data_IF_249621035984
#
_entry.id   IF_249621035984
#
_cell.length_a   1.000
_cell.length_b   1.000
_cell.length_c   1.000
_cell.angle_alpha   90.00
_cell.angle_beta   90.00
_cell.angle_gamma   90.00
#
_symmetry.space_group_name_H-M   'P 1'
#
loop_
_entity.id
_entity.type
_entity.pdbx_description
1 polymer ?
#
# COMPACT_ATOMS: atom_id res chain seq x y z
N UNK A 1 -0.46 25.76 31.75
CA UNK A 1 0.58 26.75 30.78
C UNK A 1 1.01 25.62 29.96
N UNK A 2 0.94 24.77 28.86
CA UNK A 2 1.11 24.23 28.49
C UNK A 2 1.98 24.48 27.51
N UNK A 3 3.23 23.85 27.24
CA UNK A 3 4.66 23.69 26.52
C UNK A 3 4.23 24.75 25.09
N UNK A 4 3.22 23.94 24.57
CA UNK A 4 2.84 23.85 23.02
C UNK A 4 2.23 25.55 22.61
N UNK A 5 1.82 25.76 23.82
CA UNK A 5 1.12 27.77 23.36
C UNK A 5 2.36 28.68 23.60
N UNK A 6 3.84 27.64 23.72
CA UNK A 6 4.96 29.12 23.14
C UNK A 6 5.70 29.44 22.13
N UNK A 7 4.55 28.92 21.13
CA UNK A 7 5.82 28.81 19.98
C UNK A 7 5.00 30.23 19.26
N UNK A 8 5.93 31.10 19.39
CA UNK A 8 6.42 32.36 18.20
C UNK A 8 6.45 31.80 16.76
N UNK A 9 5.59 32.32 15.98
CA UNK A 9 6.02 31.92 14.41
C UNK A 9 7.43 33.23 13.94
N UNK A 10 8.00 32.59 13.34
CA UNK A 10 9.10 33.15 13.34
C UNK A 10 8.48 33.78 11.73
N UNK A 11 8.52 34.89 10.90
CA UNK A 11 8.04 34.83 9.54
C UNK A 11 9.55 34.44 8.52
N UNK A 12 11.02 34.10 9.13
CA UNK A 12 11.93 33.39 8.49
C UNK A 12 11.60 32.05 8.06
N UNK A 13 12.12 32.00 6.30
CA UNK A 13 11.38 30.74 6.28
C UNK A 13 11.84 29.24 6.61
N UNK A 14 11.01 28.31 5.52
CA UNK A 14 10.82 26.80 6.50
C UNK A 14 12.07 26.38 5.93
N UNK A 15 12.77 25.04 7.06
CA UNK A 15 13.77 24.45 6.94
C UNK A 15 13.29 22.94 7.84
N UNK A 16 12.51 22.27 7.18
CA UNK A 16 11.79 21.64 7.32
C UNK A 16 12.77 20.39 7.63
N UNK A 17 14.41 20.15 6.77
CA UNK A 17 15.02 18.96 7.00
C UNK A 17 15.77 19.68 8.37
N UNK A 18 16.14 20.65 8.71
CA UNK A 18 16.40 20.51 10.41
C UNK A 18 15.41 20.34 11.56
N UNK A 19 14.11 20.52 11.22
CA UNK A 19 12.83 19.95 12.12
C UNK A 19 12.88 18.43 12.23
N UNK A 20 12.99 17.58 10.79
CA UNK A 20 13.06 16.31 10.73
C UNK A 20 14.10 16.26 11.04
N UNK A 21 15.45 16.32 11.38
CA UNK A 21 16.38 15.97 11.99
C UNK A 21 16.29 15.71 13.44
N UNK A 22 15.92 16.93 14.37
CA UNK A 22 15.86 17.26 15.51
C UNK A 22 15.00 16.16 15.76
N UNK A 23 13.83 15.59 15.18
CA UNK A 23 12.67 14.58 15.52
C UNK A 23 13.06 13.31 15.74
N UNK A 24 13.97 13.43 14.41
CA UNK A 24 14.42 11.75 14.52
C UNK A 24 15.47 11.86 15.99
N UNK A 25 16.64 12.44 16.08
CA UNK A 25 17.29 12.45 16.91
C UNK A 25 16.65 12.31 18.36
N UNK A 26 15.38 13.33 18.36
CA UNK A 26 14.82 12.83 19.84
C UNK A 26 14.04 11.59 19.99
N UNK A 27 13.71 10.87 18.75
CA UNK A 27 13.15 9.65 18.76
C UNK A 27 13.97 8.59 19.19
N UNK A 28 15.54 8.66 18.53
CA UNK A 28 16.57 8.07 18.97
C UNK A 28 17.33 8.00 20.64
N UNK A 29 16.38 8.56 21.03
CA UNK A 29 17.20 9.33 22.30
C UNK A 29 16.91 7.55 23.35
N UNK A 30 15.30 7.44 22.69
CA UNK A 30 14.70 6.13 23.68
C UNK A 30 14.62 4.92 22.83
N UNK A 31 15.88 4.37 21.94
CA UNK A 31 15.34 2.96 21.40
C UNK A 31 14.67 1.76 22.34
N UNK A 32 13.62 1.82 22.30
CA UNK A 32 13.47 0.93 23.30
C UNK A 32 12.97 0.03 22.18
N UNK A 33 13.58 -1.70 22.42
CA UNK A 33 12.43 -2.47 21.93
C UNK A 33 10.94 -3.18 21.99
N UNK A 34 10.52 -2.97 20.73
CA UNK A 34 9.29 -3.24 20.68
C UNK A 34 8.06 -1.72 20.57
N UNK A 35 9.30 -0.80 20.49
CA UNK A 35 8.50 0.49 19.92
C UNK A 35 7.86 0.94 18.87
N UNK A 36 6.71 1.30 18.31
CA UNK A 36 6.25 1.93 17.49
C UNK A 36 7.35 3.30 17.20
N UNK A 37 8.30 3.67 16.24
CA UNK A 37 8.39 5.04 16.41
C UNK A 37 8.03 5.84 15.25
N UNK A 38 7.53 7.23 15.55
CA UNK A 38 6.77 7.91 14.49
C UNK A 38 7.22 9.41 14.56
N UNK A 39 7.55 10.36 13.44
CA UNK A 39 7.61 11.60 13.86
C UNK A 39 6.24 12.05 12.51
N UNK A 40 5.55 12.97 13.33
CA UNK A 40 4.97 14.17 12.16
C UNK A 40 5.33 15.14 12.20
N UNK A 41 5.40 15.40 10.44
CA UNK A 41 5.68 16.90 10.49
C UNK A 41 4.74 17.68 9.69
N UNK A 42 3.68 18.70 10.32
CA UNK A 42 3.18 19.64 9.79
C UNK A 42 3.91 20.85 9.13
N UNK A 43 3.64 21.43 8.30
CA UNK A 43 4.11 22.40 7.00
C UNK A 43 2.72 22.41 6.37
N UNK A 44 2.64 24.28 6.23
CA UNK A 44 1.99 25.16 5.59
C UNK A 44 2.95 26.43 4.56
N UNK A 45 4.06 25.79 4.60
CA UNK A 45 4.68 26.59 3.44
C UNK A 45 6.17 25.37 2.62
N UNK A 46 6.59 26.02 1.70
CA UNK A 46 7.93 25.41 0.98
C UNK A 46 8.78 25.76 1.83
N UNK A 47 10.37 24.25 1.72
CA UNK A 47 11.07 24.10 2.08
C UNK A 47 12.20 24.43 1.67
N UNK A 48 13.38 24.69 2.28
CA UNK A 48 14.82 24.83 1.78
C UNK A 48 14.89 22.99 1.94
N UNK A 49 16.11 22.80 1.35
CA UNK A 49 16.62 21.67 1.51
C UNK A 49 16.12 20.31 1.31
N UNK A 50 15.24 20.37 0.35
CA UNK A 50 14.13 19.02 0.05
C UNK A 50 15.06 17.63 -0.27
N UNK A 51 16.17 17.95 -0.81
CA UNK A 51 17.27 16.88 -1.13
C UNK A 51 17.98 16.07 0.35
N UNK A 52 17.95 16.88 1.13
CA UNK A 52 18.68 16.44 2.92
C UNK A 52 17.18 15.79 3.39
N UNK A 53 15.83 16.21 3.61
CA UNK A 53 15.11 15.84 3.65
C UNK A 53 14.06 14.46 3.07
N UNK A 54 14.70 14.30 2.15
CA UNK A 54 14.46 12.65 1.43
C UNK A 54 15.97 11.95 1.79
N UNK A 55 17.66 12.33 2.28
CA UNK A 55 18.05 11.14 2.84
C UNK A 55 17.45 10.74 3.98
N UNK A 56 17.31 12.15 5.06
CA UNK A 56 17.02 11.77 6.22
C UNK A 56 15.51 11.25 6.14
N UNK A 57 14.42 10.91 5.33
CA UNK A 57 13.63 10.40 5.12
C UNK A 57 13.91 8.51 4.91
N UNK A 58 14.48 8.12 4.10
CA UNK A 58 15.82 7.32 3.85
C UNK A 58 16.50 6.99 5.17
N UNK A 59 17.19 7.89 5.69
CA UNK A 59 17.80 7.07 7.26
C UNK A 59 16.45 6.55 8.35
N UNK A 60 15.36 7.12 8.02
CA UNK A 60 14.36 7.13 8.90
C UNK A 60 13.28 5.48 8.64
N UNK A 61 13.25 5.06 7.66
CA UNK A 61 13.28 4.16 7.37
C UNK A 61 13.94 2.83 7.84
N UNK A 62 15.24 2.93 7.42
CA UNK A 62 16.90 2.31 8.11
C UNK A 62 16.64 2.07 9.24
N UNK A 63 15.77 2.84 10.21
CA UNK A 63 16.00 2.74 11.18
C UNK A 63 14.58 2.27 12.19
N UNK A 64 13.55 1.89 11.22
CA UNK A 64 12.15 2.25 11.40
C UNK A 64 11.35 3.02 12.04
N UNK A 65 11.41 4.09 11.91
CA UNK A 65 11.23 5.15 12.26
C UNK A 65 10.44 5.68 11.19
N UNK A 66 8.65 5.70 11.20
CA UNK A 66 7.64 6.23 9.86
C UNK A 66 7.87 7.52 10.40
N UNK A 67 7.59 8.01 8.70
CA UNK A 67 7.39 10.00 8.90
C UNK A 67 6.33 9.71 8.11
N UNK A 68 4.87 10.52 9.04
CA UNK A 68 3.86 10.96 8.26
C UNK A 68 3.87 12.40 8.27
N UNK A 69 3.44 12.84 7.06
CA UNK A 69 3.42 14.45 6.64
C UNK A 69 2.58 15.29 6.55
N UNK A 70 2.38 16.27 6.82
CA UNK A 70 1.09 16.75 6.54
C UNK A 70 1.11 17.95 6.01
N UNK A 71 0.25 18.64 4.60
CA UNK A 71 0.28 19.94 4.16
C UNK A 71 -1.04 20.59 4.71
N UNK A 72 -0.53 22.08 4.87
CA UNK A 72 -1.87 22.78 5.60
C UNK A 72 -1.60 23.68 4.39
N UNK A 73 -2.99 24.04 3.31
CA UNK A 73 -2.90 24.84 2.60
C UNK A 73 -2.78 24.20 1.16
N UNK A 74 -2.25 25.77 0.80
CA UNK A 74 -1.24 25.17 -1.23
C UNK A 74 -0.04 25.58 -1.27
N UNK A 75 0.52 26.29 -0.52
CA UNK A 75 1.88 26.84 -0.47
C UNK A 75 3.13 25.28 -0.01
N UNK A 76 2.67 24.43 -0.64
CA UNK A 76 3.86 23.65 -0.12
C UNK A 76 4.16 22.61 -1.51
N UNK A 77 5.37 21.62 -1.44
CA UNK A 77 5.35 20.74 -2.40
C UNK A 77 4.75 19.87 -2.57
N UNK A 78 4.07 19.71 -3.00
CA UNK A 78 3.47 18.27 -2.88
C UNK A 78 4.26 16.97 -3.14
N UNK A 79 5.10 16.96 -4.55
CA UNK A 79 5.92 16.06 -4.92
C UNK A 79 6.70 15.72 -3.66
N UNK A 80 7.67 16.66 -3.10
CA UNK A 80 8.53 16.46 -1.52
C UNK A 80 7.70 15.74 -0.64
N UNK A 81 6.12 15.93 -0.49
CA UNK A 81 5.48 15.44 0.81
C UNK A 81 5.50 13.98 0.24
N UNK A 82 5.16 13.08 -0.94
CA UNK A 82 4.48 12.31 -1.03
C UNK A 82 6.07 11.28 -1.29
N UNK A 83 6.79 11.57 -1.77
CA UNK A 83 7.88 10.99 -1.45
C UNK A 83 8.86 11.42 -0.09
N UNK A 84 8.59 11.82 0.72
CA UNK A 84 8.82 11.45 1.90
C UNK A 84 8.44 10.67 2.68
N UNK A 85 6.19 10.73 2.72
CA UNK A 85 5.43 9.47 3.11
C UNK A 85 6.52 7.86 2.34
N UNK A 86 6.11 7.81 1.08
CA UNK A 86 6.42 6.72 0.52
C UNK A 86 8.32 6.14 1.27
N UNK A 87 9.26 7.20 1.05
CA UNK A 87 10.81 6.50 1.65
C UNK A 87 10.92 6.47 2.97
N UNK A 88 10.11 6.82 4.03
CA UNK A 88 10.14 6.50 5.57
C UNK A 88 9.06 5.50 5.80
N UNK A 89 8.09 4.75 4.59
CA UNK A 89 7.12 3.99 4.69
C UNK A 89 6.08 4.69 5.94
N UNK A 90 5.87 5.58 5.64
CA UNK A 90 5.05 6.43 6.44
C UNK A 90 3.65 6.63 5.35
N UNK A 91 2.75 8.34 5.71
CA UNK A 91 1.34 8.58 5.23
C UNK A 91 1.87 10.13 4.83
N UNK A 92 0.81 10.45 3.63
CA UNK A 92 1.01 12.07 3.85
C UNK A 92 -0.37 12.47 3.62
N UNK A 93 -0.84 13.70 4.11
CA UNK A 93 -2.25 13.86 4.13
C UNK A 93 -2.03 15.92 3.82
N UNK A 94 -3.27 15.65 2.87
CA UNK A 94 -3.70 17.30 2.63
C UNK A 94 -4.60 17.61 3.02
N UNK A 95 -4.45 18.60 3.94
CA UNK A 95 -5.40 19.66 5.06
C UNK A 95 -5.59 20.84 4.43
N UNK A 96 -7.25 21.43 3.87
CA UNK A 96 -7.33 22.52 3.79
C UNK A 96 -7.55 23.87 4.98
N UNK A 97 -6.95 24.86 4.39
CA UNK A 97 -6.39 25.95 6.10
C UNK A 97 -8.08 26.05 6.18
N UNK A 98 -9.11 26.30 5.24
CA UNK A 98 -10.04 26.78 5.64
C UNK A 98 -10.97 25.61 6.71
N UNK A 99 -10.14 24.13 6.86
CA UNK A 99 -10.61 22.72 7.97
C UNK A 99 -10.00 23.09 9.18
N UNK A 100 -10.09 24.31 9.97
CA UNK A 100 -9.31 24.09 11.19
C UNK A 100 -9.48 22.70 12.36
N UNK A 101 -10.46 21.83 12.17
CA UNK A 101 -10.88 20.93 12.70
C UNK A 101 -9.86 19.63 11.36
N UNK A 102 -9.40 19.95 10.46
CA UNK A 102 -8.72 18.72 10.13
C UNK A 102 -7.23 18.41 10.30
N UNK A 103 -6.87 18.98 11.32
CA UNK A 103 -5.61 19.35 11.89
C UNK A 103 -5.76 18.01 12.91
N UNK A 104 -6.84 18.42 13.75
CA UNK A 104 -6.88 17.72 14.54
C UNK A 104 -7.68 16.46 14.52
N UNK A 105 -8.61 15.87 13.25
CA UNK A 105 -9.02 14.75 13.18
C UNK A 105 -7.95 13.93 12.35
N UNK A 106 -6.80 14.56 11.40
CA UNK A 106 -6.05 13.51 11.42
C UNK A 106 -4.74 12.99 12.17
N UNK A 107 -4.59 14.20 13.16
CA UNK A 107 -4.19 13.18 14.15
C UNK A 107 -3.99 12.73 15.47
N UNK A 108 -5.53 12.74 15.85
CA UNK A 108 -6.62 11.66 16.79
C UNK A 108 -6.29 10.65 16.12
N UNK A 109 -6.23 10.49 14.66
CA UNK A 109 -6.65 9.25 13.53
C UNK A 109 -5.21 8.41 13.54
N UNK A 110 -3.95 9.27 13.53
CA UNK A 110 -3.07 8.42 13.15
C UNK A 110 -2.55 8.33 14.96
N UNK A 111 -2.44 8.99 16.09
CA UNK A 111 -2.56 8.35 17.24
C UNK A 111 -3.87 7.17 17.39
N UNK A 112 -4.69 6.78 17.13
CA UNK A 112 -5.50 5.74 17.10
C UNK A 112 -4.24 4.63 16.32
N UNK A 113 -4.43 4.70 15.18
CA UNK A 113 -3.71 3.99 14.24
C UNK A 113 -2.44 3.19 15.10
N UNK A 114 -1.70 4.05 15.73
CA UNK A 114 -0.51 3.53 16.94
C UNK A 114 -0.94 2.90 17.68
N UNK A 115 -1.92 3.65 18.29
CA UNK A 115 -2.82 3.06 19.71
C UNK A 115 -3.02 1.55 19.12
N UNK A 116 -4.03 1.30 18.46
CA UNK A 116 -4.44 0.28 17.92
C UNK A 116 -3.30 -0.87 16.94
N UNK A 117 -2.05 -0.80 17.14
CA UNK A 117 -1.38 -1.29 16.36
C UNK A 117 -1.21 -2.54 17.28
N UNK A 118 -1.30 -3.51 16.89
CA UNK A 118 -0.92 -5.25 17.93
C UNK A 118 0.09 -5.74 17.29
N UNK A 119 0.62 -5.61 16.14
CA UNK A 119 1.85 -6.07 15.38
C UNK A 119 2.77 -5.17 14.78
N UNK A 120 3.56 -4.96 14.97
CA UNK A 120 4.79 -4.00 14.60
C UNK A 120 5.69 -4.50 13.27
N UNK A 121 6.76 -4.36 13.03
CA UNK A 121 7.62 -4.64 12.08
C UNK A 121 6.98 -6.19 10.94
N UNK A 122 5.92 -6.33 11.02
CA UNK A 122 5.58 -7.43 10.18
C UNK A 122 5.86 -7.50 8.53
N UNK A 123 6.66 -8.83 8.88
CA UNK A 123 7.49 -9.36 6.99
C UNK A 123 6.78 -10.57 6.98
N UNK A 124 6.27 -10.30 5.09
CA UNK A 124 5.88 -11.96 4.49
C UNK A 124 7.02 -12.54 4.00
N UNK A 125 7.37 -13.90 4.54
CA UNK A 125 8.54 -14.52 4.25
C UNK A 125 7.59 -15.72 3.16
N UNK A 126 7.79 -15.70 2.00
CA UNK A 126 7.95 -16.68 0.49
C UNK A 126 9.05 -17.28 0.70
N UNK A 127 8.75 -18.94 0.83
CA UNK A 127 9.48 -19.76 -0.27
C UNK A 127 9.00 -20.77 -1.33
N UNK A 128 8.72 -20.02 -2.18
CA UNK A 128 8.24 -21.23 -3.39
C UNK A 128 8.73 -22.47 -3.55
N UNK A 129 8.47 -23.89 -4.14
CA UNK A 129 9.46 -24.36 -4.33
C UNK A 129 9.52 -23.98 -5.81
N UNK A 130 10.70 -25.42 -6.36
CA UNK A 130 11.42 -25.27 -7.53
C UNK A 130 10.10 -25.38 -8.97
N UNK A 131 10.44 -24.20 -9.99
CA UNK A 131 9.98 -23.35 -10.81
C UNK A 131 8.84 -22.93 -10.33
N UNK A 132 8.16 -22.73 -9.13
CA UNK A 132 7.09 -21.64 -8.85
C UNK A 132 7.98 -20.40 -8.67
N UNK A 133 7.31 -19.24 -9.48
CA UNK A 133 8.08 -17.55 -9.17
C UNK A 133 6.87 -17.10 -8.63
N UNK A 134 7.45 -16.10 -7.47
CA UNK A 134 6.14 -15.13 -7.25
C UNK A 134 6.55 -13.66 -8.47
N UNK A 135 5.47 -12.99 -8.72
CA UNK A 135 5.39 -11.95 -9.74
C UNK A 135 5.17 -10.95 -8.66
N UNK A 136 4.30 -10.25 -8.11
CA UNK A 136 4.11 -9.54 -7.06
C UNK A 136 3.15 -9.96 -5.82
N UNK A 137 3.36 -8.89 -5.22
CA UNK A 137 2.80 -9.17 -3.66
C UNK A 137 1.83 -7.66 -4.02
N UNK A 138 0.52 -7.79 -3.28
CA UNK A 138 -0.53 -6.64 -3.65
C UNK A 138 -1.03 -7.04 -2.06
N UNK A 139 -1.18 -5.67 -1.49
CA UNK A 139 -2.28 -5.67 0.10
C UNK A 139 -3.66 -4.85 -0.95
N UNK A 140 -4.69 -5.62 -0.79
CA UNK A 140 -6.07 -5.11 -1.35
C UNK A 140 -7.22 -4.60 -0.47
N UNK A 141 -6.88 -4.57 1.06
CA UNK A 141 -7.40 -4.33 2.46
C UNK A 141 -6.71 -4.04 3.20
N UNK A 142 -6.72 -2.93 4.06
CA UNK A 142 -7.82 -1.47 3.28
C UNK A 142 -7.40 -1.14 2.39
N UNK A 143 -6.47 -0.78 1.91
CA UNK A 143 -6.07 -0.37 0.61
C UNK A 143 -5.50 -0.83 -0.37
N UNK A 144 -5.25 -0.72 -1.97
CA UNK A 144 -4.68 -1.35 -3.00
C UNK A 144 -3.69 -0.72 -2.92
N UNK A 145 -2.44 -1.52 -2.60
CA UNK A 145 -1.10 -1.31 -2.52
C UNK A 145 -0.27 -2.10 -2.91
N UNK A 146 0.97 -2.12 -3.73
CA UNK A 146 1.66 -3.10 -4.32
C UNK A 146 2.86 -3.38 -3.36
N UNK A 147 2.99 -4.13 -2.65
CA UNK A 147 4.41 -4.31 -1.74
C UNK A 147 6.01 -4.98 -2.19
N UNK A 148 6.73 -4.29 -2.39
CA UNK A 148 7.90 -4.36 -2.65
C UNK A 148 8.38 -5.53 -1.89
N UNK A 149 9.46 -6.67 -2.78
CA UNK A 149 9.64 -7.67 -1.79
C UNK A 149 11.28 -7.59 -2.46
N UNK A 150 12.09 -8.43 -1.22
CA UNK A 150 13.46 -8.55 -1.44
C UNK A 150 13.89 -10.04 -1.77
N UNK A 151 14.70 -10.48 -2.37
CA UNK A 151 15.19 -11.95 -2.42
C UNK A 151 16.50 -12.00 -1.67
N UNK A 152 16.75 -12.15 -0.27
CA UNK A 152 18.05 -12.05 0.41
C UNK A 152 19.08 -13.01 -0.11
N UNK A 153 17.87 -14.31 -0.28
CA UNK A 153 18.62 -16.30 -0.52
C UNK A 153 18.12 -16.89 -1.71
N UNK A 154 18.52 -17.85 -1.85
CA UNK A 154 17.71 -18.58 -2.60
C UNK A 154 16.34 -18.58 -2.87
N UNK A 155 15.29 -18.58 -3.31
CA UNK A 155 14.44 -18.78 -3.05
C UNK A 155 13.42 -18.44 -2.14
N UNK A 156 14.11 -17.59 -1.09
CA UNK A 156 13.57 -17.09 -0.17
C UNK A 156 13.04 -15.41 -0.14
N UNK A 157 11.81 -14.85 -0.22
CA UNK A 157 11.41 -13.40 -0.82
C UNK A 157 10.82 -12.65 0.48
N UNK A 158 10.88 -11.80 0.57
CA UNK A 158 10.34 -11.01 1.78
C UNK A 158 9.56 -9.74 1.60
N UNK A 159 8.46 -9.66 1.61
CA UNK A 159 7.91 -8.48 1.84
C UNK A 159 7.33 -7.89 2.88
N UNK A 160 8.11 -6.33 3.24
CA UNK A 160 7.13 -5.60 4.40
C UNK A 160 5.61 -5.51 3.96
N UNK A 161 5.34 -5.80 5.10
CA UNK A 161 3.46 -5.56 5.39
C UNK A 161 3.47 -4.39 6.31
N UNK A 162 4.68 -3.83 7.12
CA UNK A 162 4.62 -2.50 7.95
C UNK A 162 3.92 -3.21 9.23
N UNK A 163 3.17 -1.70 9.72
CA UNK A 163 2.39 -2.36 11.08
C UNK A 163 0.80 -2.63 10.86
N UNK A 164 -0.03 -3.51 11.46
CA UNK A 164 -0.84 -4.36 10.98
C UNK A 164 -1.67 -3.64 12.68
N UNK A 165 -2.62 -3.45 12.35
CA UNK A 165 -4.00 -3.67 13.62
C UNK A 165 -4.70 -3.92 14.03
N UNK A 166 -4.73 -4.57 15.19
CA UNK A 166 -5.18 -6.18 15.97
C UNK A 166 -6.69 -6.06 15.11
N UNK A 167 -7.70 -5.20 15.07
CA UNK A 167 -9.20 -5.03 15.29
C UNK A 167 -9.59 -5.10 13.37
N UNK A 168 -8.71 -4.41 12.69
CA UNK A 168 -8.78 -4.58 11.10
C UNK A 168 -7.70 -5.80 10.43
N UNK A 169 -9.13 -6.40 9.90
CA UNK A 169 -8.78 -7.41 8.98
C UNK A 169 -7.66 -6.35 7.41
N UNK A 170 -6.16 -7.40 7.15
CA UNK A 170 -5.92 -6.76 6.28
C UNK A 170 -5.94 -8.44 5.58
N UNK A 171 -6.16 -7.98 3.68
CA UNK A 171 -6.12 -8.81 2.75
C UNK A 171 -4.97 -8.44 2.08
N UNK A 172 -4.34 -10.12 1.45
CA UNK A 172 -3.30 -9.59 0.33
C UNK A 172 -3.29 -10.20 -0.95
N UNK A 173 -3.02 -10.13 -2.30
CA UNK A 173 -2.96 -10.99 -3.29
C UNK A 173 -1.77 -11.48 -3.58
N UNK A 174 -1.40 -12.73 -3.78
CA UNK A 174 0.25 -13.28 -4.19
C UNK A 174 -0.16 -13.55 -5.72
N UNK A 175 0.56 -12.83 -6.61
CA UNK A 175 0.86 -13.38 -8.30
C UNK A 175 1.74 -14.68 -8.42
N UNK A 176 0.99 -15.54 -8.96
CA UNK A 176 1.87 -16.90 -8.90
C UNK A 176 2.44 -16.95 -10.51
N UNK A 177 3.49 -17.72 -10.99
CA UNK A 177 3.55 -18.49 -12.47
C UNK A 177 4.04 -19.35 -11.62
N UNK A 178 3.14 -20.53 -12.28
CA UNK A 178 3.16 -21.80 -12.22
C UNK A 178 3.67 -22.79 -12.94
N UNK A 179 4.45 -24.00 -12.96
CA UNK A 179 4.47 -24.37 -13.87
C UNK A 179 3.30 -25.34 -14.49
N UNK A 180 3.49 -26.04 -15.29
CA UNK A 180 2.63 -27.75 -15.89
C UNK A 180 2.93 -28.47 -15.40
N UNK A 181 1.94 -29.31 -14.39
CA UNK A 181 2.17 -30.87 -13.69
C UNK A 181 1.09 -31.30 -13.77
N UNK A 182 0.75 -32.78 -13.63
CA UNK A 182 -0.17 -33.93 -13.94
C UNK A 182 -0.87 -33.40 -12.79
N UNK A 183 -1.93 -34.04 -12.96
CA UNK A 183 -3.44 -33.98 -12.05
C UNK A 183 -2.55 -34.49 -10.40
N UNK A 184 -2.75 -33.84 -9.05
CA UNK A 184 -2.39 -33.83 -7.95
C UNK A 184 -2.54 -32.65 -7.30
N UNK A 185 -2.08 -32.56 -5.88
CA UNK A 185 -2.16 -31.76 -4.94
C UNK A 185 -0.54 -31.36 -4.63
N UNK A 186 -0.44 -30.39 -4.92
CA UNK A 186 1.11 -29.60 -5.23
C UNK A 186 1.14 -29.05 -3.89
N UNK A 187 2.17 -28.68 -2.80
CA UNK A 187 2.72 -27.62 -2.43
C UNK A 187 3.53 -26.32 -3.60
N UNK A 188 2.74 -25.20 -3.66
CA UNK A 188 3.47 -24.17 -4.55
C UNK A 188 4.68 -23.07 -3.56
N UNK A 189 4.44 -23.02 -2.77
CA UNK A 189 5.24 -21.80 -1.66
C UNK A 189 4.68 -22.58 -0.05
N UNK A 190 5.93 -22.40 0.88
CA UNK A 190 5.80 -22.12 2.13
C UNK A 190 5.79 -20.43 2.26
N UNK A 191 4.65 -20.03 3.35
CA UNK A 191 4.31 -18.89 3.86
C UNK A 191 4.66 -18.80 5.39
N UNK A 192 5.35 -17.55 5.40
CA UNK A 192 5.82 -17.60 7.09
C UNK A 192 5.12 -16.05 7.53
N UNK A 193 4.20 -15.54 8.45
CA UNK A 193 4.49 -13.87 8.96
C UNK A 193 5.25 -13.92 10.09
N UNK A 194 6.30 -12.69 9.93
CA UNK A 194 6.77 -12.58 11.48
C UNK A 194 6.79 -11.29 11.99
N UNK A 195 6.38 -10.96 13.03
CA UNK A 195 6.18 -9.56 13.59
C UNK A 195 6.28 -9.72 15.09
N UNK A 196 6.70 -8.50 15.41
CA UNK A 196 7.34 -7.74 16.64
C UNK A 196 5.46 -7.32 17.64
N UNK A 197 5.34 -7.90 18.99
CA UNK A 197 4.41 -7.96 19.68
C UNK A 197 4.54 -6.78 20.80
N UNK A 198 5.65 -5.54 20.45
CA UNK A 198 6.32 -5.02 21.26
C UNK A 198 6.96 -4.92 22.43
N UNK A 199 7.30 -6.42 22.68
CA UNK A 199 8.40 -6.59 23.84
C UNK A 199 9.77 -7.18 23.44
N UNK A 200 10.42 -6.96 21.99
CA UNK A 200 11.71 -6.44 21.48
C UNK A 200 11.73 -8.32 21.29
N UNK A 201 11.00 -9.08 20.94
CA UNK A 201 11.20 -10.42 20.38
C UNK A 201 10.34 -10.38 19.10
N UNK A 202 10.89 -10.60 18.37
CA UNK A 202 9.68 -11.83 17.13
C UNK A 202 9.74 -12.68 16.75
N UNK A 203 8.05 -12.56 17.38
CA UNK A 203 7.54 -13.70 17.10
C UNK A 203 7.34 -14.44 15.40
N UNK A 204 6.67 -15.33 15.35
CA UNK A 204 6.49 -16.05 14.19
C UNK A 204 5.15 -16.80 14.14
N UNK A 205 4.45 -16.95 13.01
CA UNK A 205 3.04 -17.77 12.90
C UNK A 205 3.28 -19.02 12.55
N UNK A 206 4.66 -19.42 12.14
CA UNK A 206 4.97 -20.92 11.53
C UNK A 206 5.14 -20.46 10.22
N UNK A 207 5.14 -21.96 9.47
CA UNK A 207 5.36 -22.01 8.32
C UNK A 207 4.13 -23.14 7.75
N UNK A 208 3.48 -22.01 6.84
CA UNK A 208 2.10 -22.05 6.60
C UNK A 208 2.36 -22.45 5.07
N UNK A 209 1.97 -24.22 4.36
CA UNK A 209 2.00 -24.84 3.33
C UNK A 209 0.99 -23.80 2.31
N UNK A 210 1.37 -23.67 1.10
CA UNK A 210 0.05 -23.18 0.32
C UNK A 210 0.03 -24.14 -0.80
N UNK A 211 -0.83 -24.54 -0.98
CA UNK A 211 -1.05 -25.92 -2.19
C UNK A 211 -2.17 -25.24 -2.47
N UNK A 212 -1.92 -26.38 -4.18
CA UNK A 212 -3.29 -26.51 -5.08
C UNK A 212 -3.57 -28.24 -5.68
N UNK A 213 -4.82 -28.39 -6.06
CA UNK A 213 -4.71 -29.60 -6.97
C UNK A 213 -4.82 -28.96 -8.15
N UNK A 214 -3.95 -29.42 -9.29
CA UNK A 214 -3.86 -29.64 -10.68
C UNK A 214 -5.03 -30.47 -11.20
N UNK A 215 -5.88 -30.25 -12.29
CA UNK A 215 -6.70 -31.44 -12.88
C UNK A 215 -6.64 -30.90 -14.17
N UNK A 216 -6.66 -31.71 -15.16
CA UNK A 216 -6.92 -31.85 -16.51
C UNK A 216 -8.64 -31.99 -17.02
N UNK A 217 -9.48 -32.33 -15.97
CA UNK A 217 -10.52 -32.59 -16.35
C UNK A 217 -11.73 -31.28 -15.53
N UNK A 218 -11.18 -30.25 -14.92
CA UNK A 218 -12.39 -29.11 -14.47
C UNK A 218 -12.42 -28.23 -14.90
N UNK A 219 -13.28 -27.06 -15.14
CA UNK A 219 -13.11 -25.62 -15.40
C UNK A 219 -12.68 -25.11 -14.14
N UNK A 220 -11.73 -24.21 -14.10
CA UNK A 220 -10.95 -23.69 -13.27
C UNK A 220 -11.59 -23.21 -11.95
N UNK A 221 -11.89 -23.86 -10.77
CA UNK A 221 -12.81 -23.03 -9.65
C UNK A 221 -12.04 -21.65 -9.52
N UNK A 222 -13.13 -20.77 -9.69
CA UNK A 222 -12.77 -19.34 -9.61
C UNK A 222 -13.40 -18.99 -8.43
N UNK A 223 -12.74 -18.82 -7.40
CA UNK A 223 -13.32 -18.15 -6.14
C UNK A 223 -13.48 -16.67 -6.25
N UNK A 224 -14.69 -16.58 -5.80
CA UNK A 224 -15.15 -15.39 -5.94
C UNK A 224 -14.75 -14.25 -5.39
N UNK A 225 -14.53 -13.94 -4.05
CA UNK A 225 -13.69 -13.27 -3.51
C UNK A 225 -12.41 -12.90 -3.92
N UNK A 226 -11.72 -13.98 -4.29
CA UNK A 226 -10.71 -13.34 -5.34
C UNK A 226 -10.87 -12.51 -6.55
N UNK A 227 -12.10 -13.02 -6.89
CA UNK A 227 -12.52 -12.61 -8.02
C UNK A 227 -12.50 -11.03 -7.92
N UNK A 228 -13.58 -10.59 -7.08
CA UNK A 228 -13.91 -9.31 -6.66
C UNK A 228 -12.69 -8.41 -6.43
N UNK A 229 -11.62 -8.78 -5.63
CA UNK A 229 -10.39 -8.11 -5.41
C UNK A 229 -9.25 -8.04 -6.67
N UNK A 230 -9.63 -9.26 -7.54
CA UNK A 230 -8.80 -8.72 -8.87
C UNK A 230 -9.15 -7.67 -9.74
N UNK A 231 -10.75 -7.98 -9.56
CA UNK A 231 -11.43 -6.67 -10.53
C UNK A 231 -11.13 -4.88 -9.94
N UNK A 232 -11.28 -4.71 -8.43
CA UNK A 232 -10.95 -4.08 -7.86
C UNK A 232 -9.46 -3.33 -8.31
N UNK A 233 -8.71 -4.50 -8.24
CA UNK A 233 -6.93 -4.23 -8.76
C UNK A 233 -6.74 -3.94 -9.65
N UNK A 234 -7.75 -4.22 -11.13
CA UNK A 234 -7.95 -3.82 -12.36
C UNK A 234 -7.98 -2.82 -12.57
N UNK A 235 -9.15 -2.41 -11.85
CA UNK A 235 -9.85 -0.83 -12.02
C UNK A 235 -8.62 0.28 -11.40
N UNK A 236 -8.03 -0.33 -10.72
CA UNK A 236 -6.72 0.14 -10.08
C UNK A 236 -5.75 1.12 -10.78
N UNK A 237 -5.42 -0.38 -11.73
CA UNK A 237 -4.10 -0.37 -12.46
C UNK A 237 -4.42 0.27 -13.93
N UNK A 238 -5.87 0.50 -13.92
CA UNK A 238 -6.33 1.00 -15.67
C UNK A 238 -6.19 2.68 -14.88
N UNK A 239 -6.70 3.19 -13.63
CA UNK A 239 -6.58 4.41 -12.96
C UNK A 239 -5.74 4.89 -13.27
N UNK A 240 -4.26 3.80 -12.33
CA UNK A 240 -3.29 4.35 -12.13
C UNK A 240 -2.19 4.68 -13.69
N UNK A 241 -2.57 4.06 -15.00
CA UNK A 241 -1.65 4.01 -16.55
C UNK A 241 -2.69 4.96 -16.59
N UNK A 242 -4.01 5.73 -16.76
CA UNK A 242 -4.47 6.85 -17.60
C UNK A 242 -3.83 8.20 -16.76
N UNK A 243 -3.59 8.10 -15.28
CA UNK A 243 -2.95 9.29 -14.64
C UNK A 243 -1.67 9.43 -15.72
N UNK A 244 -0.87 8.18 -15.66
CA UNK A 244 0.08 8.01 -16.02
C UNK A 244 0.43 8.69 -17.57
N UNK A 245 -0.57 8.53 -18.34
CA UNK A 245 -0.84 8.91 -19.24
C UNK A 245 -1.26 10.20 -19.74
N UNK A 246 -1.99 11.10 -18.76
CA UNK A 246 -2.53 12.27 -18.70
C UNK A 246 -1.20 13.00 -18.34
N UNK A 247 -0.52 12.72 -17.56
CA UNK A 247 0.93 13.16 -17.34
C UNK A 247 2.15 13.50 -18.16
N UNK A 248 1.70 12.45 -18.88
CA UNK A 248 2.73 12.79 -20.06
C UNK A 248 2.15 13.13 -21.59
N UNK A 249 0.97 13.63 -21.24
CA UNK A 249 -0.15 14.72 -22.65
C UNK A 249 -0.24 13.38 -23.80
N UNK A 250 -0.22 12.29 -23.12
CA UNK A 250 -1.02 11.29 -24.90
C UNK A 250 -2.31 10.96 -24.55
N UNK A 251 -3.16 11.92 -25.47
CA UNK A 251 -4.17 11.81 -25.43
C UNK A 251 -5.03 10.80 -25.80
N UNK A 252 -3.88 9.31 -26.99
CA UNK A 252 -4.72 8.49 -27.74
C UNK A 252 -5.10 7.17 -26.56
N UNK A 253 -3.66 7.48 -25.64
CA UNK A 253 -3.62 6.14 -24.62
C UNK A 253 -4.56 6.33 -23.46
N UNK A 254 -4.69 8.04 -23.17
CA UNK A 254 -5.86 8.59 -21.74
C UNK A 254 -7.30 7.88 -22.46
N UNK A 255 -7.81 8.10 -23.70
CA UNK A 255 -9.35 7.94 -23.98
C UNK A 255 -9.42 6.51 -24.21
N UNK A 256 -8.01 5.61 -24.63
CA UNK A 256 -8.22 3.73 -24.35
C UNK A 256 -8.38 3.25 -23.06
N UNK A 257 -7.23 3.86 -22.32
CA UNK A 257 -7.56 3.59 -20.80
C UNK A 257 -9.11 4.15 -20.49
N UNK A 258 -9.75 5.13 -20.95
CA UNK A 258 -10.60 5.40 -19.93
C UNK A 258 -11.75 5.02 -20.22
N UNK A 259 -11.98 4.40 -22.26
CA UNK A 259 -13.11 3.51 -22.53
C UNK A 259 -13.23 2.21 -22.03
N UNK A 260 -12.25 1.64 -21.48
CA UNK A 260 -12.01 0.06 -20.73
C UNK A 260 -12.25 0.06 -19.48
N UNK A 261 -12.16 1.40 -18.84
CA UNK A 261 -12.85 1.56 -17.47
C UNK A 261 -13.99 1.38 -17.52
N UNK A 262 -14.79 2.29 -18.45
CA UNK A 262 -16.27 2.40 -18.43
C UNK A 262 -17.17 1.34 -19.01
N UNK A 263 -16.34 0.19 -19.75
CA UNK A 263 -17.00 -1.03 -20.11
C UNK A 263 -16.61 -1.73 -19.02
N UNK A 264 -15.41 -2.12 -17.87
CA UNK A 264 -15.53 -2.98 -16.84
C UNK A 264 -16.76 -2.31 -15.79
N UNK A 265 -17.16 -1.02 -15.63
CA UNK A 265 -17.70 -0.35 -14.62
C UNK A 265 -19.63 -1.34 -14.84
N UNK A 266 -19.92 -1.19 -16.34
CA UNK A 266 -21.13 -1.93 -16.67
C UNK A 266 -21.10 -3.33 -16.45
N UNK A 267 -20.15 -3.76 -16.45
CA UNK A 267 -20.32 -5.53 -16.63
C UNK A 267 -20.38 -6.11 -14.83
N UNK A 268 -19.61 -5.05 -13.55
CA UNK A 268 -19.77 -5.57 -12.91
C UNK A 268 -21.18 -6.11 -12.22
N UNK A 269 -21.51 -7.10 -11.37
CA UNK A 269 -23.11 -6.89 -10.46
C UNK A 269 -23.22 -5.80 -10.24
N UNK A 270 -24.31 -4.91 -10.17
CA UNK A 270 -25.10 -3.96 -9.70
C UNK A 270 -25.28 -4.23 -8.46
N UNK A 271 -24.27 -3.49 -7.51
CA UNK A 271 -24.08 -3.36 -6.02
C UNK A 271 -22.99 -2.91 -5.58
N UNK A 272 -22.61 -1.73 -6.05
CA UNK A 272 -21.57 -0.54 -4.74
C UNK A 272 -21.45 0.35 -5.42
N UNK A 273 -22.65 1.13 -5.56
CA UNK A 273 -22.84 2.78 -5.36
C UNK A 273 -22.59 3.42 -3.80
N UNK A 274 -21.57 3.88 -4.09
CA UNK A 274 -20.86 4.49 -3.23
C UNK A 274 -19.27 4.72 -3.42
N UNK A 275 -18.95 4.93 -4.23
CA UNK A 275 -17.77 6.13 -4.34
C UNK A 275 -18.31 7.14 -5.62
N UNK A 276 -18.55 8.15 -5.84
CA UNK A 276 -18.76 8.94 -6.30
C UNK A 276 -17.37 10.03 -6.84
N UNK A 277 -16.71 8.98 -7.89
CA UNK A 277 -15.53 9.45 -8.51
C UNK A 277 -16.38 9.78 -9.93
N UNK A 278 -16.29 11.80 -10.09
CA UNK A 278 -16.77 12.45 -11.12
C UNK A 278 -16.01 12.14 -12.24
N UNK A 279 -16.59 11.76 -13.09
CA UNK A 279 -16.50 11.54 -14.35
C UNK A 279 -16.29 12.40 -15.36
N UNK A 280 -15.21 12.95 -15.89
CA UNK A 280 -14.91 13.58 -16.83
C UNK A 280 -15.57 13.27 -18.35
N UNK A 281 -16.60 14.47 -18.64
CA UNK A 281 -17.32 14.61 -19.77
C UNK A 281 -16.47 14.75 -20.92
N UNK A 282 -16.30 13.57 -21.26
CA UNK A 282 -15.46 13.74 -22.68
C UNK A 282 -16.39 13.25 -23.86
N UNK A 283 -16.63 13.96 -25.24
CA UNK A 283 -17.91 13.77 -25.69
C UNK A 283 -17.90 13.10 -26.80
N UNK A 284 -18.50 12.16 -27.17
CA UNK A 284 -19.19 10.87 -27.98
C UNK A 284 -18.95 11.74 -29.75
N UNK A 285 -18.32 10.79 -29.94
CA UNK A 285 -18.57 10.36 -31.63
C UNK A 285 -17.71 9.13 -31.79
N UNK A 286 -18.23 8.54 -33.13
CA UNK A 286 -18.30 7.41 -33.94
C UNK A 286 -18.36 5.82 -34.13
N UNK A 287 -19.03 5.66 -33.51
CA UNK A 287 -19.53 4.34 -34.47
C UNK A 287 -18.46 3.24 -34.93
N UNK A 288 -18.61 1.83 -34.76
CA UNK A 288 -18.52 0.86 -35.81
C UNK A 288 -17.43 -0.16 -35.61
N UNK A 289 -18.21 -1.11 -35.36
CA UNK A 289 -17.52 -2.72 -36.13
C UNK A 289 -16.28 -3.57 -35.49
N UNK A 290 -16.67 -4.91 -35.17
CA UNK A 290 -15.79 -5.66 -35.18
C UNK A 290 -15.28 -6.67 -33.90
N UNK A 291 -15.89 -7.64 -33.92
CA UNK A 291 -15.82 -9.06 -33.23
C UNK A 291 -14.02 -9.13 -33.06
N UNK A 292 -13.26 -9.66 -32.31
CA UNK A 292 -12.55 -11.34 -32.47
C UNK A 292 -11.97 -11.26 -30.63
N UNK A 293 -12.16 -12.30 -30.47
CA UNK A 293 -11.42 -13.33 -29.79
C UNK A 293 -10.15 -13.25 -29.53
N UNK A 294 -9.35 -13.71 -28.33
CA UNK A 294 -7.97 -14.33 -27.89
C UNK A 294 -7.79 -14.94 -26.79
N UNK A 295 -7.23 -16.08 -27.25
CA UNK A 295 -7.39 -17.25 -25.71
C UNK A 295 -6.46 -16.76 -24.58
N UNK A 296 -6.68 -16.91 -23.66
CA UNK A 296 -6.25 -17.87 -22.73
C UNK A 296 -4.87 -17.55 -22.44
N UNK A 297 -4.59 -16.74 -21.00
CA UNK A 297 -2.78 -16.75 -20.16
C UNK A 297 -3.70 -16.88 -18.82
N UNK A 298 -3.28 -18.12 -18.05
CA UNK A 298 -3.86 -18.43 -16.80
C UNK A 298 -3.29 -17.85 -15.71
N UNK A 299 -3.67 -16.97 -15.10
CA UNK A 299 -2.69 -16.36 -13.82
C UNK A 299 -3.53 -17.04 -12.54
N UNK A 300 -2.97 -17.73 -11.72
CA UNK A 300 -3.38 -18.42 -10.18
C UNK A 300 -3.13 -17.19 -9.40
N UNK A 301 -4.58 -16.68 -8.90
CA UNK A 301 -4.44 -15.91 -7.67
C UNK A 301 -4.67 -16.49 -6.13
N UNK A 302 -4.21 -16.38 -5.18
CA UNK A 302 -4.07 -17.31 -4.20
C UNK A 302 -4.74 -16.18 -3.02
N UNK A 303 -5.99 -16.54 -2.69
CA UNK A 303 -6.36 -15.85 -1.52
C UNK A 303 -5.67 -16.44 -0.23
N UNK A 304 -5.73 -15.22 0.77
CA UNK A 304 -4.91 -15.88 2.13
C UNK A 304 -6.45 -15.86 2.98
N UNK A 305 -6.84 -17.42 3.84
CA UNK A 305 -8.22 -17.00 4.55
C UNK A 305 -7.83 -16.61 5.85
N UNK A 306 -8.86 -16.10 6.60
CA UNK A 306 -9.22 -15.62 7.77
C UNK A 306 -8.26 -16.19 8.63
N UNK A 307 -6.85 -15.55 9.48
CA UNK A 307 -6.24 -16.28 10.47
C UNK A 307 -7.76 -16.37 11.97
N UNK A 308 -8.54 -17.19 11.74
CA UNK A 308 -9.09 -17.25 13.26
C UNK A 308 -8.63 -17.29 14.10
N UNK A 309 -9.00 -15.79 14.76
CA UNK A 309 -8.46 -15.98 16.66
C UNK A 309 -8.58 -16.92 17.02
N UNK A 310 -7.17 -17.46 17.55
CA UNK A 310 -7.44 -18.46 18.23
C UNK A 310 -7.01 -17.27 19.77
N UNK A 311 -7.95 -18.17 20.98
CA UNK A 311 -7.92 -17.45 22.03
C UNK A 311 -6.86 -17.90 22.60
N UNK A 312 -5.47 -16.25 22.86
CA UNK A 312 -4.36 -16.52 23.71
C UNK A 312 -4.92 -15.21 24.39
#
# INVERSE_FOLDING_TARGET
MERIDRYDVDPAGTSMDEGIRLGLSEVEKCPTAGRLSQVLVLTDGETSGETVCRQLAEEAAEKKIHLTVMGIGTEWNASLLKDLARLAEGKWYYIDESEKEGVERIFLQEFGHLAAAGFTNVEMHLTPVKDVKVKRVRQVVPEIKELPFIEPDDRHLIASLGTLEKDKASRYILDLSLPKRPDGNYVLLQLEISYDLGNGRRETTGKVPLQIQYTEAGQGYINAEVARHIDEVQIYELNKNLQQAIALNDKGEAQRVAETIGQEDDAGPAGSSGTEHRRPRVQENAAGCGRCSAAGRGNAVAQLGELVSGEW
#
